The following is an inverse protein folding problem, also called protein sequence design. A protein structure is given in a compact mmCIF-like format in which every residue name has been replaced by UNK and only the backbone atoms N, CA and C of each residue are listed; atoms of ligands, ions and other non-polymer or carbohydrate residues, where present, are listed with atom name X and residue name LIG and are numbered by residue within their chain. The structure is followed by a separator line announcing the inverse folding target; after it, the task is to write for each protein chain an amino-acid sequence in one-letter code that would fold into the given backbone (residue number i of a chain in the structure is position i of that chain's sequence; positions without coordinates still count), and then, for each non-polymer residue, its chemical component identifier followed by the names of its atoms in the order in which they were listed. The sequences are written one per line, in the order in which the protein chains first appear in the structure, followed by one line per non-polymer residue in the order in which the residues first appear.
data_IF_160429007707
#
_entry.id   IF_160429007707
#
_cell.length_a   1.000
_cell.length_b   1.000
_cell.length_c   1.000
_cell.angle_alpha   90.00
_cell.angle_beta   90.00
_cell.angle_gamma   90.00
#
_symmetry.space_group_name_H-M   'P 1'
#
loop_
_entity.id
_entity.type
_entity.pdbx_description
1 polymer ?
#
# COMPACT_ATOMS: atom_id res chain seq x y z
N UNK A 1 21.57 34.49 0.78
CA UNK A 1 20.81 33.36 1.52
C UNK A 1 21.58 32.51 0.57
N UNK A 2 22.39 31.73 0.65
CA UNK A 2 22.91 30.62 -0.21
C UNK A 2 21.72 29.10 0.36
N UNK A 3 21.31 29.05 -0.54
CA UNK A 3 20.84 28.01 -0.92
C UNK A 3 21.42 26.81 -0.70
N UNK A 4 21.05 26.02 0.44
CA UNK A 4 22.14 24.94 0.45
C UNK A 4 21.71 23.86 -0.73
N UNK A 5 22.71 23.62 -1.13
CA UNK A 5 22.53 22.39 -2.24
C UNK A 5 21.41 21.49 -1.35
N UNK A 6 20.30 20.65 -2.47
CA UNK A 6 19.49 19.67 -2.08
C UNK A 6 20.04 18.21 -2.31
N UNK A 7 20.73 17.89 -1.18
CA UNK A 7 21.49 16.54 -1.18
C UNK A 7 20.06 15.17 -1.35
N UNK A 8 20.94 14.35 -2.19
CA UNK A 8 19.43 12.99 -2.50
C UNK A 8 19.45 12.75 -1.17
N UNK A 9 18.17 12.19 -1.32
CA UNK A 9 18.23 11.47 -0.02
C UNK A 9 18.24 9.72 -0.36
N UNK A 10 18.50 8.65 0.78
CA UNK A 10 18.01 7.49 0.47
C UNK A 10 16.79 7.32 0.44
N UNK A 11 16.35 5.72 -0.55
CA UNK A 11 14.29 5.69 -0.48
C UNK A 11 14.14 5.36 0.88
N UNK A 12 12.92 5.44 0.76
CA UNK A 12 12.13 4.84 2.19
C UNK A 12 12.21 3.73 2.04
N UNK A 13 12.39 2.96 2.82
CA UNK A 13 11.71 1.24 2.69
C UNK A 13 10.43 0.97 3.02
N UNK A 14 9.96 0.20 2.13
CA UNK A 14 8.48 -0.01 2.36
C UNK A 14 8.48 -1.08 3.59
N UNK A 15 7.55 -0.96 4.90
CA UNK A 15 7.60 -1.75 5.45
C UNK A 15 6.12 -2.31 5.92
N UNK A 16 5.60 -3.65 5.86
CA UNK A 16 4.99 -4.29 5.91
C UNK A 16 3.70 -3.96 7.65
N UNK A 17 2.54 -3.75 6.76
CA UNK A 17 2.00 -2.95 8.31
C UNK A 17 1.73 -1.85 8.53
N UNK A 18 2.69 -0.98 8.10
CA UNK A 18 2.68 0.82 8.00
C UNK A 18 1.48 1.08 7.10
N UNK A 19 1.21 1.94 7.50
CA UNK A 19 -0.36 2.69 7.07
C UNK A 19 0.27 3.49 5.82
N UNK A 20 1.49 4.25 5.67
CA UNK A 20 2.50 4.36 4.52
C UNK A 20 2.53 3.86 3.53
N UNK A 21 2.96 2.20 3.78
CA UNK A 21 2.87 1.62 2.44
C UNK A 21 1.37 1.34 2.25
N UNK A 22 0.44 0.92 3.01
CA UNK A 22 -0.81 0.49 3.07
C UNK A 22 -1.16 1.28 1.99
N UNK A 23 -1.79 2.45 2.49
CA UNK A 23 -1.94 4.22 1.02
C UNK A 23 -1.56 3.55 -0.31
N UNK A 24 -0.50 3.61 -0.08
CA UNK A 24 0.37 3.52 -1.77
C UNK A 24 0.22 1.94 -2.84
N UNK A 25 0.03 0.94 -1.54
CA UNK A 25 -0.63 -0.30 -2.27
C UNK A 25 -2.01 -0.30 -3.12
N UNK A 26 -2.91 0.49 -1.75
CA UNK A 26 -3.81 0.66 -2.18
C UNK A 26 -4.90 1.66 -3.19
N UNK A 27 -4.29 2.23 -3.12
CA UNK A 27 -4.37 3.63 -4.39
C UNK A 27 -3.74 3.26 -5.42
N UNK A 28 -2.51 2.73 -5.43
CA UNK A 28 -2.05 1.79 -7.15
C UNK A 28 -3.14 1.37 -7.55
N UNK A 29 -3.83 0.11 -6.37
CA UNK A 29 -4.62 -0.87 -7.19
C UNK A 29 -5.91 -0.40 -7.31
N UNK A 30 -6.44 1.28 -7.15
CA UNK A 30 -7.69 1.57 -7.22
C UNK A 30 -7.50 1.94 -8.34
N UNK A 31 -6.27 2.61 -9.53
CA UNK A 31 -6.32 2.26 -10.50
C UNK A 31 -5.80 1.69 -11.40
N UNK A 32 -5.06 0.35 -11.21
CA UNK A 32 -4.88 -0.63 -11.74
C UNK A 32 -6.27 -0.87 -12.81
N UNK A 33 -6.07 -1.87 -13.98
CA UNK A 33 -6.97 -2.53 -14.63
C UNK A 33 -7.25 -3.77 -13.80
N UNK A 34 -8.24 -4.47 -14.18
CA UNK A 34 -9.09 -5.87 -13.09
C UNK A 34 -9.31 -6.59 -14.16
N UNK A 35 -10.00 -7.65 -13.69
CA UNK A 35 -10.65 -8.92 -14.33
C UNK A 35 -9.76 -9.85 -15.00
N UNK A 36 -8.19 -9.59 -14.66
CA UNK A 36 -7.28 -10.72 -14.78
C UNK A 36 -6.62 -10.88 -13.91
N UNK A 37 -5.48 -11.62 -13.74
CA UNK A 37 -4.63 -11.68 -12.87
C UNK A 37 -3.14 -11.32 -13.33
N UNK A 38 -2.69 -10.18 -12.19
CA UNK A 38 -1.29 -9.41 -12.31
C UNK A 38 -0.54 -10.34 -11.37
N UNK A 39 0.63 -10.08 -11.99
CA UNK A 39 1.95 -10.71 -11.21
C UNK A 39 2.28 -10.00 -9.55
N UNK A 40 2.08 -10.49 -8.33
CA UNK A 40 2.60 -9.74 -7.23
C UNK A 40 3.82 -8.61 -7.91
N UNK A 41 4.70 -9.45 -7.91
CA UNK A 41 5.85 -8.45 -8.54
C UNK A 41 5.67 -7.21 -9.71
N UNK A 42 5.01 -7.42 -10.51
CA UNK A 42 4.53 -6.11 -11.45
C UNK A 42 3.69 -5.18 -10.51
N UNK A 43 2.92 -5.49 -9.67
CA UNK A 43 2.44 -4.46 -8.86
C UNK A 43 3.98 -3.70 -7.86
N UNK A 44 4.59 -4.27 -7.39
CA UNK A 44 5.95 -4.11 -7.02
C UNK A 44 6.63 -3.17 -8.03
N UNK A 45 7.23 -3.68 -9.25
CA UNK A 45 7.58 -2.76 -10.18
C UNK A 45 6.67 -1.31 -10.22
N UNK A 46 5.43 -1.17 -10.31
CA UNK A 46 4.58 -0.45 -10.80
C UNK A 46 4.66 0.79 -9.57
N UNK A 47 4.67 0.10 -8.39
CA UNK A 47 4.38 0.62 -7.12
C UNK A 47 6.29 1.53 -7.04
N UNK A 48 7.26 1.35 -7.20
CA UNK A 48 8.24 1.72 -7.67
C UNK A 48 8.68 2.77 -8.30
N UNK A 49 8.07 2.69 -9.46
CA UNK A 49 7.98 3.61 -10.92
C UNK A 49 6.77 4.36 -10.19
N UNK A 50 6.43 4.44 -9.38
CA UNK A 50 5.10 5.23 -9.25
C UNK A 50 5.64 6.44 -7.97
N UNK A 51 6.91 5.96 -6.79
CA UNK A 51 7.00 6.39 -6.33
C UNK A 51 8.65 5.92 -6.13
N UNK A 52 9.67 6.96 -6.62
CA UNK A 52 11.46 6.43 -6.32
C UNK A 52 11.50 6.94 -5.70
N UNK A 53 11.04 7.71 -4.82
CA UNK A 53 11.90 8.37 -3.21
C UNK A 53 11.23 6.92 -2.19
N UNK A 54 10.97 5.18 -2.66
CA UNK A 54 10.22 4.42 -1.91
C UNK A 54 11.18 3.32 -2.83
N UNK A 55 10.94 2.25 -1.87
CA UNK A 55 11.51 0.96 -2.17
C UNK A 55 10.57 -0.20 -1.84
N UNK A 56 9.70 -0.88 -2.68
CA UNK A 56 8.83 -1.67 -2.25
C UNK A 56 8.82 -3.36 -3.06
N UNK A 57 9.53 -4.29 -1.89
CA UNK A 57 10.05 -5.32 -2.30
C UNK A 57 8.69 -6.35 -2.31
N UNK A 58 8.92 -7.33 -3.41
CA UNK A 58 7.37 -8.07 -3.80
C UNK A 58 6.69 -8.71 -2.24
N UNK A 59 7.86 -9.19 -1.40
CA UNK A 59 7.43 -9.57 -0.17
C UNK A 59 6.63 -8.26 0.51
N UNK A 60 6.88 -7.78 1.02
CA UNK A 60 5.88 -6.44 1.58
C UNK A 60 4.81 -6.13 0.63
N UNK A 61 4.73 -5.60 -0.36
CA UNK A 61 3.57 -5.86 -1.47
C UNK A 61 2.69 -7.00 -1.25
N UNK A 62 3.10 -8.10 -1.55
CA UNK A 62 2.27 -9.58 -0.83
C UNK A 62 1.83 -9.79 0.36
N UNK A 63 2.68 -9.10 1.61
CA UNK A 63 2.04 -8.55 2.93
C UNK A 63 0.81 -8.29 2.86
N UNK A 64 0.86 -6.72 2.36
CA UNK A 64 -0.02 -6.04 2.31
C UNK A 64 -1.07 -6.25 1.28
N UNK A 65 -0.95 -7.25 0.23
CA UNK A 65 -2.60 -7.61 -0.73
C UNK A 65 -3.23 -8.54 0.54
N UNK A 66 -2.21 -9.69 1.42
CA UNK A 66 -3.10 -10.39 2.00
C UNK A 66 -3.66 -9.29 3.03
N UNK A 67 -3.10 -8.67 3.46
CA UNK A 67 -4.22 -8.04 4.41
C UNK A 67 -5.52 -7.01 3.49
N UNK A 68 -5.21 -6.55 2.64
CA UNK A 68 -6.42 -6.00 2.04
C UNK A 68 -7.59 -7.22 1.41
N UNK A 69 -6.79 -8.44 1.19
CA UNK A 69 -7.86 -9.64 1.57
C UNK A 69 -8.68 -9.89 2.50
N UNK A 70 -7.83 -9.84 3.34
CA UNK A 70 -8.68 -10.50 4.79
C UNK A 70 -9.47 -9.19 5.09
N UNK A 71 -9.20 -7.81 4.91
CA UNK A 71 -10.23 -6.78 4.92
C UNK A 71 -11.43 -7.22 3.81
N UNK A 72 -11.14 -7.84 2.57
CA UNK A 72 -11.87 -8.19 1.92
C UNK A 72 -13.51 -9.35 2.15
N UNK A 73 -12.47 -10.38 2.99
CA UNK A 73 -13.16 -10.99 3.78
C UNK A 73 -13.97 -10.91 4.77
N UNK A 74 -13.14 -9.75 5.70
CA UNK A 74 -14.24 -9.13 6.52
C UNK A 74 -15.56 -8.80 6.16
N UNK A 75 -15.38 -7.93 4.71
CA UNK A 75 -16.49 -6.74 5.00
C UNK A 75 -17.50 -8.02 4.28
N UNK A 76 -17.23 -8.81 3.17
CA UNK A 76 -18.21 -9.82 2.68
C UNK A 76 -18.28 -11.38 2.66
N UNK A 77 -17.62 -11.80 3.78
CA UNK A 77 -17.78 -12.83 3.85
C UNK A 77 -17.62 -14.15 2.53
N UNK A 78 -16.24 -13.68 2.11
CA UNK A 78 -15.88 -14.27 1.00
C UNK A 78 -14.50 -13.44 0.13
N UNK A 79 -13.72 -14.83 -0.26
CA UNK A 79 -12.59 -14.19 -1.09
C UNK A 79 -12.91 -13.98 -2.69
N UNK A 80 -14.14 -14.26 -2.95
CA UNK A 80 -14.42 -14.24 -4.48
C UNK A 80 -14.51 -12.49 -4.52
N UNK A 81 -13.58 -12.16 -5.61
CA UNK A 81 -13.22 -10.77 -5.75
C UNK A 81 -12.42 -10.06 -5.70
N UNK A 82 -11.38 -11.07 -4.74
CA UNK A 82 -9.80 -10.23 -3.88
C UNK A 82 -9.45 -11.50 -3.83
N UNK A 83 -8.49 -12.61 -5.07
CA UNK A 83 -7.93 -13.58 -4.97
C UNK A 83 -6.40 -13.55 -4.99
N UNK A 84 -5.29 -13.93 -4.30
CA UNK A 84 -4.17 -14.58 -4.29
C UNK A 84 -3.98 -15.58 -4.53
N UNK A 85 -3.05 -16.20 -6.08
CA UNK A 85 -3.24 -17.38 -5.89
C UNK A 85 -1.76 -17.46 -6.75
N UNK A 86 -1.35 -18.58 -6.30
CA UNK A 86 0.18 -19.10 -6.89
C UNK A 86 0.06 -19.37 -8.03
N UNK A 87 1.35 -19.30 -8.64
CA UNK A 87 1.46 -19.91 -10.03
C UNK A 87 2.88 -20.00 -10.21
N UNK A 88 3.56 -21.03 -11.03
CA UNK A 88 4.70 -21.04 -11.60
C UNK A 88 5.77 -19.70 -11.62
N UNK A 89 4.98 -18.69 -12.39
CA UNK A 89 5.64 -17.40 -12.74
C UNK A 89 5.66 -16.47 -11.40
N UNK A 90 5.25 -17.33 -9.97
CA UNK A 90 5.27 -16.53 -8.75
C UNK A 90 3.60 -15.80 -8.32
N UNK A 91 3.41 -15.22 -7.82
CA UNK A 91 1.57 -15.22 -7.10
C UNK A 91 0.90 -14.32 -7.92
N UNK A 92 -0.46 -14.68 -8.22
CA UNK A 92 -1.03 -13.56 -8.95
C UNK A 92 -2.01 -13.03 -8.08
N UNK A 93 -2.51 -11.57 -8.39
CA UNK A 93 -3.44 -11.23 -7.83
C UNK A 93 -4.58 -11.03 -8.97
N UNK A 94 -5.92 -11.59 -8.58
CA UNK A 94 -7.16 -11.02 -9.09
C UNK A 94 -8.09 -10.35 -8.62
N UNK A 95 -8.69 -9.38 -9.19
CA UNK A 95 -9.23 -8.10 -8.67
C UNK A 95 -10.63 -8.55 -9.62
N UNK A 96 -11.45 -8.30 -9.12
CA UNK A 96 -13.34 -8.73 -10.07
C UNK A 96 -13.25 -7.07 -10.61
N UNK A 97 -13.63 -6.83 -12.14
CA UNK A 97 -13.81 -6.01 -12.77
C UNK A 97 -15.54 -5.42 -12.11
N UNK A 98 -15.75 -4.63 -11.51
CA UNK A 98 -16.68 -4.00 -10.46
C UNK A 98 -17.06 -2.53 -9.85
N UNK A 99 -18.15 -2.50 -9.90
CA UNK A 99 -17.71 -0.92 -9.00
C UNK A 99 -18.62 -1.14 -7.69
N UNK A 100 -18.77 -2.20 -6.81
CA UNK A 100 -17.99 -2.49 -5.40
C UNK A 100 -16.62 -2.40 -5.38
N UNK A 101 -15.93 -3.15 -5.71
CA UNK A 101 -14.57 -3.55 -5.84
C UNK A 101 -13.23 -1.83 -5.89
N UNK A 102 -14.18 -1.09 -6.74
CA UNK A 102 -13.92 0.42 -6.82
C UNK A 102 -13.76 0.86 -5.65
N UNK A 103 -15.41 1.01 -5.08
CA UNK A 103 -16.24 1.66 -3.89
C UNK A 103 -15.45 1.40 -2.52
N UNK A 104 -14.95 -0.44 -2.49
CA UNK A 104 -14.67 -0.64 -1.75
C UNK A 104 -12.91 -0.14 -1.43
N UNK A 105 -12.10 -0.35 -2.67
CA UNK A 105 -10.76 0.17 -2.53
C UNK A 105 -10.35 1.98 -2.32
N UNK A 106 -11.37 2.28 -2.61
CA UNK A 106 -11.92 3.67 -2.21
C UNK A 106 -11.82 4.39 -0.58
N UNK A 107 -12.74 3.18 -0.14
CA UNK A 107 -12.56 3.27 1.53
C UNK A 107 -11.11 2.49 1.74
N UNK A 108 -10.72 1.71 1.47
CA UNK A 108 -9.15 1.10 2.20
C UNK A 108 -8.32 2.22 1.86
N UNK A 109 -8.30 2.92 1.01
CA UNK A 109 -7.64 4.46 0.62
C UNK A 109 -7.46 5.47 1.77
N UNK A 110 -9.16 5.43 2.02
CA UNK A 110 -9.37 6.76 2.90
C UNK A 110 -9.14 6.11 4.52
N UNK A 111 -9.33 4.79 4.76
CA UNK A 111 -8.93 4.37 6.02
C UNK A 111 -7.30 4.46 6.09
N UNK A 112 -6.69 3.95 5.33
CA UNK A 112 -4.86 4.06 5.15
C UNK A 112 -4.44 5.44 5.52
N UNK A 113 -5.17 6.98 4.76
CA UNK A 113 -4.69 7.87 5.18
C UNK A 113 -5.52 8.17 6.44
N UNK A 114 -6.55 8.40 6.81
CA UNK A 114 -6.43 8.47 8.19
C UNK A 114 -5.55 7.74 9.63
N UNK A 115 -5.49 6.45 9.12
CA UNK A 115 -4.22 5.82 10.16
C UNK A 115 -2.76 6.66 9.84
N UNK A 116 -2.36 7.14 8.22
CA UNK A 116 -1.37 7.74 8.26
C UNK A 116 -1.26 9.28 8.86
N UNK A 117 -1.93 9.53 8.79
CA UNK A 117 -2.72 10.66 9.66
C UNK A 117 -2.08 10.60 11.52
N UNK A 118 -3.11 9.73 12.11
CA UNK A 118 -2.73 9.57 13.16
C UNK A 118 -1.37 8.78 13.81
N UNK A 119 -0.96 7.97 12.86
CA UNK A 119 0.86 8.41 12.54
C UNK A 119 1.40 9.37 13.44
N UNK A 120 1.23 10.31 12.11
CA UNK A 120 2.23 11.18 11.86
C UNK A 120 1.61 12.43 13.62
N UNK A 121 0.37 12.17 13.78
CA UNK A 121 0.16 13.34 15.06
C UNK A 121 0.75 12.39 16.22
N UNK A 122 0.77 11.05 16.15
CA UNK A 122 1.59 10.49 17.08
C UNK A 122 3.09 10.37 17.22
N UNK A 123 4.03 10.87 16.14
CA UNK A 123 4.83 11.05 16.30
C UNK A 123 5.38 12.62 16.88
N UNK A 124 4.65 13.41 15.84
CA UNK A 124 4.88 14.79 16.75
C UNK A 124 4.49 15.07 18.04
N UNK A 125 3.48 14.28 18.63
CA UNK A 125 3.68 14.28 19.55
C UNK A 125 4.38 13.94 20.78
N UNK A 126 4.94 12.56 20.63
CA UNK A 126 5.90 11.92 21.12
C UNK A 126 7.45 12.91 21.23
N UNK A 127 7.78 13.07 20.13
CA UNK A 127 9.23 13.84 20.18
C UNK A 127 8.66 15.19 20.79
N UNK A 128 7.71 16.10 20.76
CA UNK A 128 7.66 17.18 21.98
C UNK A 128 7.73 16.70 23.49
N UNK A 129 7.45 15.64 23.81
CA UNK A 129 7.63 15.04 25.21
C UNK A 129 9.16 14.60 25.11
N UNK A 130 9.99 14.23 24.36
CA UNK A 130 11.34 13.54 24.39
C UNK A 130 11.82 15.31 24.60
N UNK A 131 11.81 15.96 23.79
CA UNK A 131 12.21 17.49 23.66
C UNK A 131 12.21 18.09 25.34
N UNK A 132 10.87 18.26 26.04
CA UNK A 132 11.08 18.53 27.24
C UNK A 132 11.81 17.79 28.43
N UNK A 133 12.41 17.04 28.41
CA UNK A 133 13.20 16.52 29.14
C UNK A 133 14.80 17.01 29.18
#
# INVERSE_FOLDING_TARGET
MSDAPHLPWPPVIAEARSPFTAVRVAALLLVRPRGFGERVAAVADALNAAHTDWLFETRVVADELLQLQSNWFSDFRTTTGFALNDSPNGTLIHLEDSSRMTGWLQRQVEKAEVACRAELDNFARTDRVAGDR
#
